data_IF_516295216773
#
_entry.id   IF_516295216773
#
_cell.length_a   1.000
_cell.length_b   1.000
_cell.length_c   1.000
_cell.angle_alpha   90.00
_cell.angle_beta   90.00
_cell.angle_gamma   90.00
#
_symmetry.space_group_name_H-M   'P 1'
#
loop_
_entity.id
_entity.type
_entity.pdbx_description
1 polymer ?
#
# COMPACT_ATOMS: atom_id res chain seq x y z
N UNK A 1 -35.55 -14.14 -22.71
CA UNK A 1 -35.54 -15.74 -23.25
C UNK A 1 -34.85 -16.79 -22.31
N UNK A 2 -35.04 -17.85 -21.75
CA UNK A 2 -34.16 -19.15 -20.69
C UNK A 2 -32.93 -18.90 -19.93
N UNK A 3 -33.29 -18.73 -18.47
CA UNK A 3 -33.17 -19.61 -17.73
C UNK A 3 -32.58 -20.97 -17.52
N UNK A 4 -31.45 -20.80 -17.16
CA UNK A 4 -30.90 -22.13 -17.07
C UNK A 4 -30.49 -22.55 -16.34
N UNK A 5 -30.80 -22.92 -15.22
CA UNK A 5 -30.63 -23.67 -13.97
C UNK A 5 -29.26 -24.57 -14.63
N UNK A 6 -28.58 -24.54 -13.26
CA UNK A 6 -27.50 -26.18 -13.51
C UNK A 6 -27.69 -26.87 -11.84
N UNK A 7 -28.77 -27.59 -11.57
CA UNK A 7 -28.69 -28.23 -10.35
C UNK A 7 -28.15 -29.51 -10.51
N UNK A 8 -28.07 -30.09 -9.23
CA UNK A 8 -27.12 -31.81 -8.52
C UNK A 8 -25.63 -31.19 -8.39
N UNK A 9 -24.99 -32.10 -7.48
CA UNK A 9 -25.30 -33.08 -6.30
C UNK A 9 -24.71 -32.63 -5.08
N UNK A 10 -25.85 -32.70 -4.07
CA UNK A 10 -25.83 -32.48 -2.62
C UNK A 10 -25.38 -34.22 -2.45
N UNK A 11 -24.54 -34.50 -2.46
CA UNK A 11 -24.13 -36.11 -1.94
C UNK A 11 -23.80 -35.44 -0.08
N UNK A 12 -24.31 -36.13 0.87
CA UNK A 12 -24.60 -35.76 2.28
C UNK A 12 -23.22 -36.23 2.56
N UNK A 13 -22.34 -35.64 3.05
CA UNK A 13 -21.50 -36.33 4.02
C UNK A 13 -21.68 -35.22 5.48
N UNK A 14 -21.35 -35.87 6.26
CA UNK A 14 -21.99 -34.92 7.95
C UNK A 14 -20.72 -34.02 8.81
N UNK A 15 -21.36 -33.13 8.87
CA UNK A 15 -20.94 -32.06 9.49
C UNK A 15 -19.50 -31.17 9.64
N UNK A 16 -19.88 -30.11 8.57
CA UNK A 16 -18.62 -29.34 9.47
C UNK A 16 -19.32 -28.03 9.36
N UNK A 17 -18.71 -27.17 9.92
CA UNK A 17 -19.03 -25.39 10.20
C UNK A 17 -19.17 -24.74 9.17
N UNK A 18 -20.36 -24.14 8.25
CA UNK A 18 -19.96 -23.32 7.35
C UNK A 18 -20.01 -21.83 7.96
N UNK A 19 -19.06 -21.50 7.64
CA UNK A 19 -18.38 -19.78 7.83
C UNK A 19 -18.38 -19.39 6.53
N UNK A 20 -19.11 -18.47 6.35
CA UNK A 20 -19.16 -17.99 4.52
C UNK A 20 -18.02 -17.47 4.08
N UNK A 21 -18.82 -17.58 2.30
CA UNK A 21 -18.21 -17.53 1.41
C UNK A 21 -17.65 -16.21 1.15
N UNK A 22 -17.42 -15.78 2.32
CA UNK A 22 -16.60 -14.11 1.48
C UNK A 22 -15.71 -14.40 0.19
N UNK A 23 -15.94 -14.38 -1.56
CA UNK A 23 -15.04 -14.25 -2.15
C UNK A 23 -14.20 -12.96 -2.23
N UNK A 24 -13.42 -12.56 -0.91
CA UNK A 24 -12.35 -11.61 -1.08
C UNK A 24 -11.41 -12.01 -2.12
N UNK A 25 -11.04 -11.68 -2.96
CA UNK A 25 -9.59 -11.61 -3.88
C UNK A 25 -8.65 -11.62 -2.70
N UNK A 26 -7.77 -13.00 -2.35
CA UNK A 26 -6.86 -12.47 -1.82
C UNK A 26 -5.84 -12.03 -3.05
N UNK A 27 -5.52 -10.85 -2.98
CA UNK A 27 -4.17 -10.05 -3.20
C UNK A 27 -3.51 -10.42 -1.91
N UNK A 28 -2.68 -11.85 -2.17
CA UNK A 28 -1.98 -12.59 -1.68
C UNK A 28 -1.02 -11.60 -0.43
N UNK A 29 -1.00 -11.38 0.93
CA UNK A 29 -0.03 -10.61 1.65
C UNK A 29 1.06 -11.37 2.03
N UNK A 30 1.70 -11.69 1.02
CA UNK A 30 2.51 -12.41 1.34
C UNK A 30 3.11 -11.94 2.56
N UNK A 31 3.70 -12.82 3.46
CA UNK A 31 4.48 -12.20 4.49
C UNK A 31 5.88 -11.76 4.61
N UNK A 32 6.25 -10.30 4.05
CA UNK A 32 7.21 -9.70 3.77
C UNK A 32 7.89 -10.00 4.86
N UNK A 33 9.00 -10.66 4.81
CA UNK A 33 9.65 -11.17 6.07
C UNK A 33 10.66 -9.74 6.57
N UNK A 34 9.87 -9.41 7.57
CA UNK A 34 10.25 -8.01 8.53
C UNK A 34 11.81 -7.92 8.22
N UNK A 35 12.67 -7.15 7.91
CA UNK A 35 13.85 -6.94 7.39
C UNK A 35 13.89 -5.74 8.95
N UNK A 36 14.15 -6.49 9.78
CA UNK A 36 14.56 -4.88 11.17
C UNK A 36 15.54 -4.29 10.42
N UNK A 37 14.78 -3.19 9.93
CA UNK A 37 15.51 -2.12 9.76
C UNK A 37 16.17 -1.11 11.30
N UNK A 38 16.87 -0.78 11.03
CA UNK A 38 17.78 0.00 12.29
C UNK A 38 17.27 1.42 12.32
N UNK A 39 16.34 1.82 13.42
CA UNK A 39 15.59 3.29 12.97
C UNK A 39 16.55 4.27 13.50
N UNK A 40 17.85 5.05 12.87
CA UNK A 40 17.87 5.97 13.26
C UNK A 40 17.89 7.46 12.54
N UNK A 41 18.07 8.76 13.06
CA UNK A 41 17.64 9.73 12.81
C UNK A 41 17.81 10.15 11.59
N UNK A 42 18.75 10.36 10.85
CA UNK A 42 18.87 10.22 9.66
C UNK A 42 18.22 9.22 8.67
N UNK A 43 17.65 8.38 8.87
CA UNK A 43 16.76 7.45 8.29
C UNK A 43 15.24 7.89 8.63
N UNK A 44 14.87 8.40 9.74
CA UNK A 44 13.36 9.07 9.96
C UNK A 44 13.54 10.23 9.34
N UNK A 45 14.80 11.33 8.74
CA UNK A 45 14.91 12.50 8.44
C UNK A 45 14.70 12.11 6.71
N UNK A 46 15.25 10.69 5.95
CA UNK A 46 15.02 10.88 5.37
C UNK A 46 13.71 10.40 4.76
N UNK A 47 12.90 9.69 5.76
CA UNK A 47 11.79 9.38 5.75
C UNK A 47 10.45 10.07 5.53
N UNK A 48 10.66 11.32 6.08
CA UNK A 48 9.81 12.19 5.91
C UNK A 48 10.25 13.21 5.12
N UNK A 49 11.41 13.33 3.84
CA UNK A 49 11.56 13.57 3.01
C UNK A 49 10.73 12.62 1.54
N UNK A 50 10.94 11.63 1.62
CA UNK A 50 10.17 10.82 0.77
C UNK A 50 8.40 10.69 1.19
N UNK A 51 8.05 11.01 1.94
CA UNK A 51 7.00 11.39 2.15
C UNK A 51 5.93 12.76 1.88
N UNK A 52 7.14 13.69 2.24
CA UNK A 52 6.70 15.14 1.24
C UNK A 52 6.64 15.04 0.00
N UNK A 53 7.88 14.25 -0.49
CA UNK A 53 7.86 14.17 -2.57
C UNK A 53 6.70 12.96 -2.84
N UNK A 54 6.32 11.85 -2.10
CA UNK A 54 4.96 10.79 -2.54
C UNK A 54 3.47 11.44 -2.17
N UNK A 55 3.50 12.53 -0.65
CA UNK A 55 2.48 13.29 -1.09
C UNK A 55 2.25 14.49 -2.24
N UNK A 56 3.21 14.63 -2.81
CA UNK A 56 3.36 15.99 -4.02
C UNK A 56 2.89 15.03 -5.84
N UNK A 57 3.52 13.99 -5.10
CA UNK A 57 3.18 12.61 -6.69
C UNK A 57 1.58 12.04 -6.49
N UNK A 58 1.21 12.01 -5.22
CA UNK A 58 -0.19 11.30 -5.04
C UNK A 58 -0.84 12.71 -5.52
N UNK A 59 -1.12 13.88 -4.81
CA UNK A 59 -1.55 14.99 -5.49
C UNK A 59 -1.68 15.10 -6.99
N UNK A 60 -0.35 15.00 -7.71
CA UNK A 60 -0.45 15.04 -9.31
C UNK A 60 -1.24 13.82 -9.85
N UNK A 61 -0.89 12.82 -9.26
CA UNK A 61 -1.88 11.62 -10.01
C UNK A 61 -2.96 11.22 -9.13
N UNK A 62 -3.59 11.92 -8.67
CA UNK A 62 -5.02 12.10 -8.47
C UNK A 62 -5.85 13.10 -9.28
N UNK A 63 -4.93 14.08 -9.95
CA UNK A 63 -5.53 14.97 -11.16
C UNK A 63 -5.39 14.05 -12.39
N UNK A 64 -4.79 13.47 -12.72
CA UNK A 64 -4.08 12.45 -13.83
C UNK A 64 -5.24 11.49 -13.99
N UNK A 65 -5.72 10.46 -13.08
CA UNK A 65 -6.62 9.72 -12.93
C UNK A 65 -7.44 10.28 -12.79
N UNK A 66 -8.54 11.61 -12.83
CA UNK A 66 -9.56 12.39 -12.16
C UNK A 66 -9.97 12.50 -14.01
N UNK A 67 -8.59 12.96 -14.69
CA UNK A 67 -9.17 12.92 -16.27
C UNK A 67 -8.81 12.31 -17.15
N UNK A 68 -8.69 10.52 -16.68
CA UNK A 68 -8.96 9.24 -17.51
C UNK A 68 -9.90 9.32 -18.40
N UNK A 69 -9.79 8.75 -19.04
CA UNK A 69 -11.16 8.63 -20.27
C UNK A 69 -11.34 6.90 -20.40
N UNK A 70 -10.70 6.32 -19.97
CA UNK A 70 -10.81 4.59 -20.14
C UNK A 70 -9.75 3.93 -19.22
N UNK A 71 -10.33 2.93 -18.85
CA UNK A 71 -9.55 2.00 -17.72
C UNK A 71 -8.03 1.51 -18.33
N UNK A 72 -7.95 1.84 -19.30
CA UNK A 72 -6.44 1.76 -20.03
C UNK A 72 -5.37 2.98 -19.57
N UNK A 73 -5.91 3.82 -19.78
CA UNK A 73 -5.24 4.90 -19.39
C UNK A 73 -5.25 5.55 -18.01
N UNK A 74 -6.36 4.90 -17.22
CA UNK A 74 -6.33 4.35 -15.65
C UNK A 74 -5.29 3.60 -15.14
N UNK A 75 -5.16 2.83 -15.59
CA UNK A 75 -4.27 1.78 -15.45
C UNK A 75 -2.58 1.85 -16.36
N UNK A 76 -2.64 2.81 -17.42
CA UNK A 76 -1.24 3.79 -17.29
C UNK A 76 -0.45 4.67 -15.89
N UNK A 77 -1.72 5.19 -15.44
CA UNK A 77 -1.69 6.46 -14.70
C UNK A 77 -1.15 5.84 -13.24
N UNK A 78 -1.58 4.57 -13.01
CA UNK A 78 -1.28 3.95 -11.64
C UNK A 78 0.29 3.39 -11.92
N UNK A 79 0.61 2.69 -12.77
CA UNK A 79 1.96 2.63 -12.76
C UNK A 79 2.97 3.43 -13.00
N UNK A 80 2.20 4.56 -13.81
CA UNK A 80 3.58 5.55 -13.41
C UNK A 80 3.84 6.38 -12.28
N UNK A 81 2.55 6.36 -11.41
CA UNK A 81 2.59 6.97 -10.31
C UNK A 81 3.31 5.86 -8.98
N UNK A 82 2.83 4.45 -9.30
CA UNK A 82 3.95 3.74 -8.48
C UNK A 82 5.44 3.53 -8.87
N UNK A 83 5.49 3.78 -10.38
CA UNK A 83 6.82 3.73 -10.51
C UNK A 83 7.90 5.26 -9.80
N UNK A 84 7.05 6.51 -10.02
CA UNK A 84 7.78 7.54 -9.10
C UNK A 84 7.62 8.09 -7.91
N UNK A 85 6.42 6.84 -7.57
CA UNK A 85 7.05 6.97 -6.02
C UNK A 85 7.64 5.90 -5.54
N UNK A 86 8.70 5.27 -6.13
CA UNK A 86 9.91 4.38 -5.84
C UNK A 86 11.03 4.76 -5.83
N UNK A 87 10.80 6.07 -7.43
CA UNK A 87 11.96 6.84 -7.65
C UNK A 87 12.18 8.22 -6.42
N UNK A 88 10.85 8.63 -6.05
CA UNK A 88 11.05 9.30 -4.45
C UNK A 88 11.43 8.84 -3.38
N UNK A 89 11.46 7.70 -3.22
CA UNK A 89 11.75 7.14 -1.89
C UNK A 89 13.63 6.65 -2.28
N UNK A 90 13.83 6.42 -3.49
CA UNK A 90 15.26 6.10 -3.37
C UNK A 90 16.04 7.17 -3.76
N UNK A 91 15.47 8.26 -4.07
CA UNK A 91 16.02 9.31 -4.27
C UNK A 91 16.09 10.39 -2.49
N UNK A 92 15.63 10.23 -1.78
CA UNK A 92 15.54 10.20 -0.70
C UNK A 92 16.53 9.93 0.25
N UNK A 93 16.99 8.58 -0.24
CA UNK A 93 18.12 7.89 0.10
C UNK A 93 17.39 6.62 1.11
N UNK A 94 16.27 5.71 0.57
CA UNK A 94 15.91 4.87 1.25
C UNK A 94 15.46 3.82 0.27
N UNK A 95 15.57 2.23 0.78
CA UNK A 95 14.94 1.08 -0.42
C UNK A 95 13.07 1.24 -0.11
N UNK A 96 12.46 1.06 -1.22
CA UNK A 96 11.06 0.74 -0.62
C UNK A 96 10.62 -0.18 0.49
N UNK A 97 11.82 -0.77 0.55
CA UNK A 97 11.60 -1.65 1.65
C UNK A 97 11.83 -1.51 3.26
N UNK A 98 13.29 -0.34 3.13
CA UNK A 98 13.13 0.50 4.11
C UNK A 98 11.97 1.45 4.45
N UNK A 99 11.36 2.14 3.71
CA UNK A 99 10.13 3.17 3.87
C UNK A 99 8.97 2.48 4.39
N UNK A 100 8.73 1.58 3.72
CA UNK A 100 7.18 0.24 3.85
C UNK A 100 7.72 0.23 5.87
N UNK A 101 9.36 -0.78 6.09
CA UNK A 101 9.18 -0.98 7.36
C UNK A 101 9.36 0.26 8.29
N UNK A 102 9.63 1.62 7.81
CA UNK A 102 9.64 2.61 9.23
C UNK A 102 8.17 2.52 9.11
N UNK A 103 7.62 3.40 7.54
CA UNK A 103 5.76 3.42 8.18
C UNK A 103 5.13 1.79 8.47
N UNK A 104 5.52 1.14 8.77
CA UNK A 104 4.74 -0.39 9.16
C UNK A 104 5.07 0.07 10.97
N UNK A 105 6.18 0.21 11.38
CA UNK A 105 6.20 0.58 12.74
C UNK A 105 5.91 1.73 13.07
N UNK A 106 6.18 2.84 12.88
CA UNK A 106 5.11 3.88 12.78
C UNK A 106 3.77 3.91 13.11
N UNK A 107 3.25 3.19 12.20
CA UNK A 107 1.99 2.60 12.62
C UNK A 107 1.16 1.65 14.60
N UNK A 108 2.73 1.04 14.40
CA UNK A 108 2.58 0.19 15.92
C UNK A 108 2.90 1.16 17.14
N UNK A 109 4.22 2.01 17.14
CA UNK A 109 4.75 2.61 18.02
C UNK A 109 4.56 4.44 17.83
N UNK A 110 3.51 4.72 18.98
CA UNK A 110 2.94 6.11 19.14
C UNK A 110 4.47 7.05 19.36
N UNK A 111 5.18 6.73 20.43
CA UNK A 111 6.61 7.52 20.52
C UNK A 111 7.51 7.72 19.06
N UNK A 112 7.37 7.05 18.22
CA UNK A 112 8.06 6.88 16.78
C UNK A 112 7.42 8.15 15.43
N UNK A 113 6.24 7.76 15.80
CA UNK A 113 4.97 8.64 14.99
C UNK A 113 4.94 10.06 15.52
N UNK A 114 4.97 10.66 16.52
CA UNK A 114 5.32 11.50 17.11
C UNK A 114 7.02 12.30 17.08
N UNK A 115 8.14 11.38 17.06
CA UNK A 115 9.21 11.72 16.41
C UNK A 115 9.59 12.42 14.92
N UNK A 116 8.42 11.38 13.95
CA UNK A 116 8.80 11.44 12.37
C UNK A 116 7.90 12.96 12.27
N UNK A 117 6.48 12.93 13.09
CA UNK A 117 6.08 14.23 13.23
C UNK A 117 6.59 15.58 13.61
N UNK A 118 7.70 16.02 14.65
CA UNK A 118 8.18 16.74 15.35
C UNK A 118 9.47 16.88 14.18
N UNK A 119 10.08 15.78 13.34
CA UNK A 119 10.79 16.54 12.16
C UNK A 119 10.31 16.89 11.03
N UNK A 120 9.04 16.44 10.48
CA UNK A 120 8.49 17.50 9.39
C UNK A 120 7.80 18.82 9.67
N UNK A 121 8.01 18.95 10.87
CA UNK A 121 7.64 20.30 11.43
C UNK A 121 9.13 21.36 11.97
N UNK A 122 10.20 20.41 11.75
CA UNK A 122 11.21 21.58 12.09
C UNK A 122 11.96 21.85 10.59
N UNK A 123 11.78 21.34 9.38
CA UNK A 123 12.64 21.37 8.11
C UNK A 123 11.51 22.27 7.26
N UNK A 124 10.35 22.79 7.93
CA UNK A 124 9.46 23.53 6.87
C UNK A 124 9.29 24.92 7.18
#
# INVERSE_FOLDING_TARGET
MKKTAIALCLAAFSATVTLGVAQANPAAMQPQQQQQVEITEAKLLQFTMAMDAIGEIGAKYEAEFQSAESAEQAQQIQQQAQNEMVEAVESAGLTAEQYNAIAQQAQQDEELRERILSMSRADS
#
